data_IF_207799718126
#
_entry.id   IF_207799718126
#
_cell.length_a   1.000
_cell.length_b   1.000
_cell.length_c   1.000
_cell.angle_alpha   90.00
_cell.angle_beta   90.00
_cell.angle_gamma   90.00
#
_symmetry.space_group_name_H-M   'P 1'
#
loop_
_entity.id
_entity.type
_entity.pdbx_description
1 polymer ?
#
# COMPACT_ATOMS: atom_id res chain seq x y z
N UNK A 1 19.78 -5.16 15.93
CA UNK A 1 20.61 -3.88 16.33
C UNK A 1 21.20 -2.90 14.92
N UNK A 2 21.94 -4.06 13.89
CA UNK A 2 22.54 -3.35 13.06
C UNK A 2 21.44 -2.56 11.98
N UNK A 3 20.39 -2.20 11.71
CA UNK A 3 19.49 -1.79 11.13
C UNK A 3 19.10 -0.22 12.08
N UNK A 4 18.71 -0.63 13.27
CA UNK A 4 18.23 0.68 14.33
C UNK A 4 19.89 1.76 14.34
N UNK A 5 21.01 0.86 14.34
CA UNK A 5 22.39 2.17 14.46
C UNK A 5 22.51 2.60 13.34
N UNK A 6 22.43 2.36 12.06
CA UNK A 6 22.32 2.47 10.86
C UNK A 6 21.14 4.02 10.62
N UNK A 7 19.84 3.75 10.99
CA UNK A 7 19.10 4.77 11.05
C UNK A 7 19.99 5.80 12.27
N UNK A 8 20.32 5.72 13.46
CA UNK A 8 20.91 6.20 14.38
C UNK A 8 21.75 7.21 13.47
N UNK A 9 23.04 6.67 12.71
CA UNK A 9 24.22 7.29 12.20
C UNK A 9 23.86 7.94 11.32
N UNK A 10 23.06 7.59 10.15
CA UNK A 10 21.69 8.56 9.55
C UNK A 10 21.82 10.42 10.35
N UNK A 11 20.37 9.92 11.14
CA UNK A 11 20.08 11.02 11.96
C UNK A 11 20.76 11.51 12.39
N UNK A 12 22.27 11.38 13.06
CA UNK A 12 23.10 12.21 13.94
C UNK A 12 24.06 12.91 12.33
N UNK A 13 24.33 12.26 11.26
CA UNK A 13 25.21 13.15 10.08
C UNK A 13 24.70 13.57 9.51
N UNK A 14 23.25 13.59 9.32
CA UNK A 14 22.14 14.25 8.15
C UNK A 14 21.04 15.10 8.64
N UNK A 15 20.91 14.72 9.83
CA UNK A 15 19.59 15.78 10.48
C UNK A 15 19.58 16.10 11.68
N UNK A 16 20.89 16.07 12.53
CA UNK A 16 21.61 16.80 13.72
C UNK A 16 20.77 16.23 14.77
N UNK A 17 20.26 14.88 14.81
CA UNK A 17 19.06 14.79 15.67
C UNK A 17 19.62 13.16 16.16
N UNK A 18 20.15 13.17 17.50
CA UNK A 18 20.83 12.66 18.52
C UNK A 18 20.45 11.16 18.25
N UNK A 19 19.61 10.78 19.21
CA UNK A 19 18.58 9.49 18.72
C UNK A 19 17.73 9.34 17.92
N UNK A 20 17.26 7.95 17.83
CA UNK A 20 15.98 7.58 17.30
C UNK A 20 14.98 8.46 18.16
N UNK A 21 14.53 8.35 19.47
CA UNK A 21 13.89 8.57 20.53
C UNK A 21 13.60 10.50 20.32
N UNK A 22 14.42 11.14 19.54
CA UNK A 22 14.14 12.30 19.31
C UNK A 22 14.00 12.20 17.47
N UNK A 23 13.81 11.35 17.25
CA UNK A 23 13.46 11.98 15.44
C UNK A 23 11.62 12.18 15.27
N UNK A 24 11.25 12.70 14.43
CA UNK A 24 9.91 13.12 14.03
C UNK A 24 9.97 12.15 12.45
N UNK A 25 8.65 12.59 12.07
CA UNK A 25 7.99 11.86 11.16
C UNK A 25 9.14 12.36 9.64
N UNK A 26 9.51 13.60 9.53
CA UNK A 26 10.27 14.08 8.70
C UNK A 26 11.33 13.57 8.75
N UNK A 27 12.12 12.86 9.86
CA UNK A 27 13.70 12.16 10.00
C UNK A 27 13.05 11.23 9.14
N UNK A 28 11.99 9.92 9.37
CA UNK A 28 11.77 9.10 8.37
C UNK A 28 12.07 9.25 6.94
N UNK A 29 11.21 10.32 6.29
CA UNK A 29 11.16 10.80 5.12
C UNK A 29 12.41 11.50 4.80
N UNK A 30 13.42 11.78 5.69
CA UNK A 30 15.05 12.28 4.55
C UNK A 30 15.12 10.99 5.17
N UNK A 31 15.38 10.08 5.37
CA UNK A 31 16.20 8.41 5.69
C UNK A 31 15.72 8.03 4.33
N UNK A 32 14.34 7.51 4.29
CA UNK A 32 14.00 7.25 2.60
C UNK A 32 14.74 8.08 1.33
N UNK A 33 14.54 9.11 1.67
CA UNK A 33 14.93 9.42 0.27
C UNK A 33 16.76 9.97 0.08
N UNK A 34 17.09 10.00 1.53
CA UNK A 34 19.05 9.82 1.39
C UNK A 34 19.28 8.46 1.06
N UNK A 35 18.46 7.09 1.56
CA UNK A 35 18.55 6.03 1.30
C UNK A 35 18.57 5.61 -0.35
N UNK A 36 17.64 5.78 -0.80
CA UNK A 36 16.91 5.76 -1.59
C UNK A 36 18.11 6.17 -3.08
N UNK A 37 18.57 7.75 -2.55
CA UNK A 37 19.50 8.79 -3.40
C UNK A 37 21.02 7.95 -3.64
N UNK A 38 21.43 7.45 -2.03
CA UNK A 38 22.67 6.21 -2.55
C UNK A 38 22.06 4.89 -2.95
N UNK A 39 20.92 4.21 -3.28
CA UNK A 39 20.79 2.85 -3.54
C UNK A 39 20.81 2.02 -2.78
N UNK A 40 20.58 2.87 -1.29
CA UNK A 40 20.15 1.91 -0.21
C UNK A 40 19.07 1.24 -0.04
N UNK A 41 18.87 0.02 0.38
CA UNK A 41 17.38 -0.85 0.76
C UNK A 41 16.70 -0.52 2.02
N UNK A 42 16.61 1.29 1.83
CA UNK A 42 16.05 1.33 3.21
C UNK A 42 14.78 0.50 3.96
N UNK A 43 13.95 -0.16 2.89
CA UNK A 43 13.21 -0.98 3.80
C UNK A 43 13.19 -2.56 4.46
N UNK A 44 14.67 -2.39 3.86
CA UNK A 44 15.55 -3.86 5.13
C UNK A 44 15.40 -3.15 6.67
N UNK A 45 15.49 -1.78 6.78
CA UNK A 45 15.89 -1.36 7.99
C UNK A 45 14.42 -0.88 8.80
N UNK A 46 13.20 -0.77 8.30
CA UNK A 46 12.48 -0.35 8.59
C UNK A 46 11.49 -1.45 9.26
N UNK A 47 11.46 -2.76 9.62
CA UNK A 47 11.43 -3.59 10.55
C UNK A 47 11.77 -3.36 11.82
N UNK A 48 13.46 -3.25 12.16
CA UNK A 48 13.58 -2.98 13.34
C UNK A 48 13.06 -1.30 13.94
N UNK A 49 13.58 -0.28 12.46
CA UNK A 49 13.05 1.19 13.13
C UNK A 49 11.58 1.14 14.02
N UNK A 50 10.47 0.03 13.25
CA UNK A 50 9.19 0.35 13.69
C UNK A 50 9.28 -0.80 15.00
N UNK A 51 10.08 -1.59 15.34
CA UNK A 51 9.92 -2.60 16.14
C UNK A 51 10.29 -1.97 17.74
N UNK A 52 11.63 -0.72 17.31
CA UNK A 52 11.54 0.07 18.48
C UNK A 52 11.23 1.01 18.66
N UNK A 53 10.18 1.76 17.34
CA UNK A 53 8.89 2.49 18.03
C UNK A 53 7.77 1.83 19.10
N UNK A 54 7.48 0.64 18.96
CA UNK A 54 6.57 0.50 18.93
C UNK A 54 6.90 -0.22 20.43
N UNK A 55 8.24 -0.65 20.90
CA UNK A 55 8.63 -1.12 22.22
C UNK A 55 9.37 -0.01 23.14
N UNK A 56 8.88 1.55 22.33
CA UNK A 56 8.59 3.12 22.88
C UNK A 56 7.28 3.15 22.93
N UNK A 57 6.91 3.22 22.62
CA UNK A 57 5.38 3.26 22.58
C UNK A 57 4.99 4.36 21.83
N UNK A 58 5.41 4.45 20.78
CA UNK A 58 5.39 5.91 19.68
C UNK A 58 4.98 6.00 18.48
N UNK A 59 3.37 5.68 18.78
CA UNK A 59 2.43 5.32 17.84
C UNK A 59 2.62 6.28 16.29
N UNK A 60 2.86 7.77 16.57
CA UNK A 60 3.25 8.25 15.41
C UNK A 60 4.14 7.75 14.45
N UNK A 61 5.06 7.68 15.20
CA UNK A 61 6.51 7.23 14.64
C UNK A 61 6.46 5.62 14.45
N UNK A 62 5.86 4.76 14.49
CA UNK A 62 5.38 3.36 14.33
C UNK A 62 4.41 3.60 12.63
N UNK A 63 3.59 4.35 12.97
CA UNK A 63 2.23 4.92 11.53
C UNK A 63 2.93 5.18 10.69
N UNK A 64 4.47 6.43 10.89
CA UNK A 64 4.66 6.68 9.65
C UNK A 64 5.62 5.90 9.20
N UNK A 65 6.91 4.84 10.10
CA UNK A 65 7.22 3.87 9.18
C UNK A 65 6.62 2.57 8.66
N UNK A 66 5.11 2.79 8.94
CA UNK A 66 4.63 1.82 8.55
C UNK A 66 3.74 1.87 7.01
N UNK A 67 3.44 3.83 7.16
CA UNK A 67 3.54 4.66 5.68
C UNK A 67 4.53 4.11 4.57
N UNK A 68 5.54 4.61 5.18
CA UNK A 68 6.57 4.54 4.23
C UNK A 68 7.20 2.78 3.84
N UNK A 69 7.42 1.82 5.23
CA UNK A 69 7.14 0.74 4.40
C UNK A 69 6.27 -0.01 3.33
N UNK A 70 5.22 0.57 3.52
CA UNK A 70 3.84 0.27 2.42
C UNK A 70 4.07 0.91 0.79
N UNK A 71 4.49 2.23 0.98
CA UNK A 71 5.08 3.07 0.00
C UNK A 71 5.95 2.51 -0.38
N UNK A 72 7.03 1.95 -0.07
CA UNK A 72 8.32 1.17 -0.83
C UNK A 72 8.13 0.15 -1.60
N UNK A 73 7.29 -0.69 -0.87
CA UNK A 73 6.65 -2.15 -1.16
C UNK A 73 5.80 -1.54 -2.50
N UNK A 74 5.20 -0.73 -2.99
CA UNK A 74 4.39 -0.16 -3.75
C UNK A 74 4.87 0.39 -4.80
N UNK A 75 6.22 0.75 -4.68
CA UNK A 75 6.85 1.34 -5.93
C UNK A 75 7.46 0.45 -6.37
N UNK A 76 7.80 -0.76 -6.20
CA UNK A 76 7.95 -1.09 -7.26
C UNK A 76 7.26 -2.17 -7.75
N UNK A 77 6.01 -2.67 -7.41
CA UNK A 77 4.72 -3.61 -7.45
C UNK A 77 3.96 -2.93 -8.61
N UNK A 78 4.75 -4.07 -9.70
CA UNK A 78 3.67 -3.69 -11.55
C UNK A 78 2.62 -4.10 -11.59
N UNK A 79 1.61 -2.99 -12.39
CA UNK A 79 0.24 -3.46 -12.33
C UNK A 79 -0.46 -4.76 -13.42
N UNK A 80 0.45 -5.32 -13.65
CA UNK A 80 0.32 -6.11 -14.24
C UNK A 80 0.46 -8.08 -13.88
N UNK A 81 0.99 -7.96 -12.35
CA UNK A 81 0.89 -8.89 -11.46
C UNK A 81 0.01 -8.63 -10.35
N UNK A 82 -1.24 -8.00 -10.88
CA UNK A 82 -2.77 -8.49 -10.09
C UNK A 82 -2.80 -9.64 -10.92
N UNK A 83 -3.89 -10.21 -10.43
CA UNK A 83 -4.36 -11.33 -11.46
C UNK A 83 -5.34 -11.20 -11.93
N UNK A 84 -5.78 -11.74 -13.28
CA UNK A 84 -6.84 -11.55 -13.86
C UNK A 84 -7.07 -10.41 -14.68
N UNK A 85 -5.93 -9.00 -14.51
CA UNK A 85 -6.27 -7.99 -14.99
C UNK A 85 -5.71 -8.12 -16.81
N UNK A 86 -6.81 -7.28 -17.15
CA UNK A 86 -6.36 -6.68 -18.70
C UNK A 86 -5.21 -6.62 -19.18
N UNK A 87 -4.32 -7.30 -19.96
CA UNK A 87 -3.01 -7.05 -20.16
C UNK A 87 -2.57 -6.21 -21.32
N UNK A 88 -3.66 -5.97 -21.76
CA UNK A 88 -3.91 -4.83 -23.26
C UNK A 88 -3.45 -3.30 -22.25
N UNK A 89 -4.51 -3.20 -21.78
CA UNK A 89 -4.45 -2.32 -21.04
C UNK A 89 -3.96 -1.82 -20.37
N UNK A 90 -2.77 -3.03 -19.44
CA UNK A 90 -1.74 -2.79 -18.57
C UNK A 90 -0.42 -2.25 -19.62
N UNK A 91 -0.07 -2.96 -20.49
CA UNK A 91 0.75 -2.35 -21.86
C UNK A 91 0.34 -1.05 -22.28
N UNK A 92 -0.99 -0.62 -22.57
CA UNK A 92 -0.90 1.00 -22.94
C UNK A 92 -0.97 1.92 -21.60
N UNK A 93 -1.11 1.01 -20.53
CA UNK A 93 -0.87 2.20 -19.11
C UNK A 93 0.96 2.28 -19.01
N UNK A 94 1.81 1.06 -18.98
CA UNK A 94 3.06 0.84 -19.08
C UNK A 94 3.99 1.91 -20.45
N UNK A 95 2.68 2.15 -21.86
CA UNK A 95 3.54 2.99 -23.09
C UNK A 95 3.64 4.50 -22.08
N UNK A 96 2.47 4.84 -21.27
CA UNK A 96 2.09 6.28 -20.78
C UNK A 96 3.35 6.39 -19.82
N UNK A 97 4.21 5.39 -19.10
CA UNK A 97 5.15 5.30 -17.65
C UNK A 97 4.61 5.02 -16.46
N UNK A 98 3.16 4.33 -16.61
CA UNK A 98 2.20 3.85 -15.77
C UNK A 98 2.60 2.87 -15.39
N UNK A 99 3.60 1.85 -14.99
CA UNK A 99 4.10 0.69 -14.74
C UNK A 99 3.58 -0.07 -13.16
N UNK A 100 3.92 0.87 -12.32
CA UNK A 100 3.71 0.29 -11.19
C UNK A 100 2.60 1.27 -9.85
N UNK A 101 1.95 0.37 -9.17
CA UNK A 101 1.01 0.99 -8.20
C UNK A 101 1.34 2.23 -8.11
N UNK A 102 2.44 2.71 -7.77
CA UNK A 102 2.91 4.22 -7.25
C UNK A 102 2.71 4.91 -8.27
N UNK A 103 3.43 4.87 -8.71
CA UNK A 103 3.33 5.48 -9.98
C UNK A 103 1.76 6.04 -10.85
N UNK A 104 0.95 4.62 -11.25
CA UNK A 104 -0.13 5.04 -11.08
C UNK A 104 -1.37 5.72 -10.40
N UNK A 105 -1.06 5.68 -8.63
CA UNK A 105 -1.87 5.75 -7.44
C UNK A 105 -1.25 7.46 -7.69
N UNK A 106 -0.25 7.74 -7.56
CA UNK A 106 -0.11 9.31 -7.71
C UNK A 106 -0.50 10.34 -8.84
N UNK A 107 -0.67 9.61 -10.27
CA UNK A 107 -1.22 9.79 -11.06
C UNK A 107 -2.38 10.55 -11.10
N UNK A 108 -3.39 9.01 -10.70
CA UNK A 108 -4.47 9.05 -10.07
C UNK A 108 -5.39 9.62 -9.67
N UNK A 109 -4.52 10.44 -8.95
CA UNK A 109 -5.30 10.53 -7.00
C UNK A 109 -6.66 12.16 -7.57
N UNK A 110 -7.11 11.67 -8.37
CA UNK A 110 -8.04 12.73 -8.71
C UNK A 110 -8.81 11.99 -9.67
N UNK A 111 -10.87 11.53 -9.88
CA UNK A 111 -11.51 11.57 -10.89
C UNK A 111 -11.59 11.80 -12.07
N UNK A 112 -11.29 12.93 -12.45
CA UNK A 112 -10.87 14.24 -13.50
C UNK A 112 -9.12 13.54 -13.80
N UNK A 113 -8.05 12.96 -13.19
CA UNK A 113 -6.50 12.37 -13.78
C UNK A 113 -6.93 11.10 -14.04
N UNK A 114 -7.84 10.56 -13.57
CA UNK A 114 -8.61 9.07 -13.55
C UNK A 114 -8.90 8.66 -14.85
N UNK A 115 -9.59 9.80 -15.27
CA UNK A 115 -10.36 9.72 -17.05
C UNK A 115 -9.21 10.32 -17.67
N UNK A 116 -8.28 11.24 -17.17
CA UNK A 116 -6.86 11.60 -18.72
C UNK A 116 -6.38 10.75 -18.57
N UNK A 117 -6.00 9.35 -17.27
CA UNK A 117 -5.01 8.60 -17.75
C UNK A 117 -5.98 7.42 -18.91
N UNK A 118 -7.13 7.63 -18.71
CA UNK A 118 -7.64 6.44 -19.85
C UNK A 118 -7.82 6.91 -20.98
N UNK A 119 -8.14 8.14 -21.42
CA UNK A 119 -8.18 8.93 -22.55
C UNK A 119 -6.78 8.81 -23.17
N UNK A 120 -5.30 9.53 -22.49
CA UNK A 120 -4.17 8.94 -22.95
C UNK A 120 -3.64 8.16 -23.13
N UNK A 121 -3.84 6.93 -22.52
CA UNK A 121 -3.03 5.49 -22.50
C UNK A 121 -4.00 4.94 -23.51
N UNK A 122 -5.39 5.15 -24.28
CA UNK A 122 -5.89 4.20 -24.26
C UNK A 122 -6.54 3.12 -24.17
N UNK A 123 -6.54 2.67 -22.74
CA UNK A 123 -7.04 1.67 -22.37
C UNK A 123 -8.49 2.00 -22.01
N UNK A 124 -8.92 0.90 -21.44
CA UNK A 124 -10.40 0.22 -21.41
C UNK A 124 -10.38 1.59 -19.73
N UNK A 125 -12.12 1.91 -19.95
CA UNK A 125 -12.58 2.48 -18.24
C UNK A 125 -12.57 1.79 -17.23
N UNK A 126 -12.65 0.47 -17.86
CA UNK A 126 -13.21 -0.75 -16.98
C UNK A 126 -11.84 -1.16 -16.02
N UNK A 127 -10.69 -1.39 -17.34
CA UNK A 127 -9.55 -2.04 -16.64
C UNK A 127 -8.69 -1.02 -15.80
N UNK A 128 -8.91 0.37 -16.14
CA UNK A 128 -8.13 1.60 -15.47
C UNK A 128 -9.25 1.77 -14.06
N UNK A 129 -10.24 1.52 -13.99
CA UNK A 129 -10.94 1.45 -12.59
C UNK A 129 -10.45 0.18 -11.91
N UNK A 130 -10.68 -1.04 -12.71
CA UNK A 130 -10.41 -2.40 -12.06
C UNK A 130 -8.57 -2.18 -10.85
N UNK A 131 -8.04 -1.61 -11.93
CA UNK A 131 -6.71 -1.33 -11.86
C UNK A 131 -6.26 -0.66 -10.79
N UNK A 132 -7.00 0.69 -10.31
CA UNK A 132 -6.87 1.85 -9.67
C UNK A 132 -7.71 1.09 -7.87
N UNK A 133 -8.49 0.40 -8.02
CA UNK A 133 -9.23 -0.04 -6.99
C UNK A 133 -8.57 -1.20 -6.44
N UNK A 134 -7.71 -2.29 -7.05
CA UNK A 134 -6.68 -2.98 -7.04
C UNK A 134 -5.08 -2.37 -6.33
N UNK A 135 -4.87 -1.45 -6.95
CA UNK A 135 -3.68 -0.66 -6.20
C UNK A 135 -4.16 -0.18 -4.78
N UNK A 136 -5.45 0.29 -5.19
CA UNK A 136 -5.65 0.83 -3.32
C UNK A 136 -5.71 -0.22 -2.32
N UNK A 137 -6.53 -1.25 -2.44
CA UNK A 137 -6.34 -2.31 -1.94
C UNK A 137 -4.95 -3.17 -1.18
N UNK A 138 -4.16 -2.74 -2.44
CA UNK A 138 -2.50 -3.20 -1.80
C UNK A 138 -1.86 -2.18 -1.58
N UNK A 139 -2.30 -1.24 -1.08
CA UNK A 139 -1.71 -0.24 0.21
C UNK A 139 -1.96 -1.12 1.89
N UNK A 140 -3.06 -1.71 1.64
CA UNK A 140 -3.55 -2.07 3.24
C UNK A 140 -2.49 -3.24 3.05
N UNK A 141 -1.98 -3.80 4.89
CA UNK A 141 -1.51 -4.90 4.91
C UNK A 141 -1.35 -6.12 4.38
N UNK A 142 -0.65 -7.00 3.85
CA UNK A 142 -1.46 -8.69 3.57
C UNK A 142 -2.38 -8.69 2.11
N UNK A 143 -3.01 -7.72 1.75
CA UNK A 143 -4.04 -7.57 0.71
C UNK A 143 -3.31 -7.10 -0.97
N UNK A 144 -2.27 -8.02 -0.85
CA UNK A 144 -1.36 -7.72 -1.99
C UNK A 144 -2.20 -9.03 -3.47
N UNK A 145 -1.77 -9.01 -4.72
CA UNK A 145 -1.80 -9.77 -5.85
C UNK A 145 -3.31 -10.78 -5.69
N UNK A 146 -3.21 -12.18 -4.68
CA UNK A 146 -4.36 -12.55 -5.44
C UNK A 146 -5.10 -11.97 -3.73
N UNK A 147 -4.99 -11.80 -2.76
CA UNK A 147 -5.76 -11.53 -1.67
C UNK A 147 -6.16 -10.09 -2.07
N UNK A 148 -5.65 -9.21 -2.35
CA UNK A 148 -6.23 -7.80 -3.05
C UNK A 148 -6.94 -8.31 -4.06
N UNK A 149 -7.03 -9.34 -5.34
CA UNK A 149 -8.36 -9.78 -5.87
C UNK A 149 -9.06 -10.52 -5.49
N UNK A 150 -9.17 -11.08 -4.41
CA UNK A 150 -10.27 -11.68 -3.68
C UNK A 150 -11.36 -10.72 -2.77
N UNK A 151 -10.71 -9.87 -2.65
CA UNK A 151 -11.47 -8.59 -1.98
C UNK A 151 -12.18 -7.81 -3.42
N UNK A 152 -11.52 -7.48 -4.15
CA UNK A 152 -11.78 -6.89 -5.17
C UNK A 152 -13.61 -7.79 -5.96
N UNK A 153 -13.26 -8.79 -5.84
CA UNK A 153 -14.11 -9.58 -6.86
C UNK A 153 -15.64 -10.40 -5.86
N UNK A 154 -15.06 -10.39 -4.30
CA UNK A 154 -16.00 -10.67 -2.96
C UNK A 154 -16.95 -9.01 -3.42
N UNK A 155 -17.04 -7.74 -3.90
CA UNK A 155 -17.34 -6.36 -4.06
C UNK A 155 -16.91 -5.92 -2.62
N UNK A 156 -15.64 -6.13 -2.07
CA UNK A 156 -14.67 -5.00 -0.85
C UNK A 156 -13.50 -4.35 -1.70
N UNK A 157 -13.90 -4.04 -3.10
CA UNK A 157 -13.16 -3.38 -3.75
C UNK A 157 -12.99 -1.85 -3.06
N UNK A 158 -13.54 -1.15 -2.85
CA UNK A 158 -12.74 0.04 -2.17
C UNK A 158 -12.57 0.14 -0.31
N UNK A 159 -11.67 1.35 -0.13
CA UNK A 159 -11.11 1.56 1.22
C UNK A 159 -12.51 1.75 2.21
N UNK A 160 -13.51 2.26 1.47
CA UNK A 160 -14.76 2.94 1.95
C UNK A 160 -15.68 1.57 2.28
N UNK A 161 -15.43 0.31 1.49
CA UNK A 161 -16.56 -0.49 1.53
C UNK A 161 -16.17 -1.88 2.49
N UNK A 162 -14.38 -2.03 2.51
CA UNK A 162 -13.56 -2.46 3.94
C UNK A 162 -14.16 -1.84 5.15
N UNK A 163 -13.52 -0.06 5.29
CA UNK A 163 -13.50 0.67 6.67
C UNK A 163 -15.38 0.65 7.29
N UNK A 164 -15.98 0.30 6.39
CA UNK A 164 -17.92 0.30 6.61
C UNK A 164 -18.27 -0.83 7.98
N UNK A 165 -17.56 -1.85 7.55
CA UNK A 165 -17.42 -3.43 7.98
C UNK A 165 -16.90 -3.38 9.33
N UNK A 166 -17.41 -4.88 9.91
CA UNK A 166 -16.54 -5.30 10.72
C UNK A 166 -15.94 -6.58 10.64
N UNK A 167 -14.60 -6.80 11.47
CA UNK A 167 -13.97 -7.89 11.28
C UNK A 167 -14.51 -9.01 10.70
N UNK A 168 -15.61 -9.32 11.25
CA UNK A 168 -16.56 -10.66 11.40
C UNK A 168 -17.18 -10.76 10.31
N UNK A 169 -17.74 -9.72 9.47
CA UNK A 169 -18.39 -9.89 8.64
C UNK A 169 -17.55 -9.83 7.06
N UNK A 170 -16.20 -9.46 7.00
CA UNK A 170 -15.32 -9.35 6.25
C UNK A 170 -14.91 -10.83 6.03
N UNK A 171 -14.31 -11.58 7.43
CA UNK A 171 -14.35 -12.42 7.04
C UNK A 171 -15.72 -13.56 6.47
N UNK A 172 -16.73 -13.64 6.84
CA UNK A 172 -17.72 -14.04 6.63
C UNK A 172 -17.97 -13.69 5.39
N UNK A 173 -18.10 -12.62 4.72
CA UNK A 173 -18.21 -12.43 3.07
C UNK A 173 -17.45 -12.85 2.55
N UNK A 174 -15.84 -12.84 2.55
CA UNK A 174 -15.12 -13.36 1.82
C UNK A 174 -15.11 -15.10 1.92
N UNK A 175 -15.29 -15.82 2.90
CA UNK A 175 -15.35 -17.20 3.37
C UNK A 175 -16.42 -17.68 2.02
N UNK A 176 -17.64 -16.88 2.53
CA UNK A 176 -18.93 -17.78 1.41
C UNK A 176 -19.02 -17.59 -0.11
N UNK A 177 -17.64 -16.15 -0.50
CA UNK A 177 -17.33 -16.02 -1.69
C UNK A 177 -16.49 -17.21 -2.42
N UNK A 178 -15.32 -17.48 -1.30
CA UNK A 178 -14.73 -18.41 -1.76
C UNK A 178 -15.00 -20.12 -1.99
N UNK A 179 -16.14 -20.19 -1.43
CA UNK A 179 -16.83 -21.46 -1.11
C UNK A 179 -17.77 -21.45 -2.42
N UNK A 180 -18.45 -20.58 -2.72
CA UNK A 180 -19.53 -20.44 -3.82
C UNK A 180 -18.89 -20.16 -4.94
N UNK A 181 -17.31 -19.35 -5.01
CA UNK A 181 -16.81 -19.23 -6.81
C UNK A 181 -16.07 -19.77 -6.83
N UNK A 182 -15.63 -20.97 -5.97
CA UNK A 182 -14.03 -21.94 -6.10
C UNK A 182 -12.82 -21.10 -6.18
N UNK A 183 -12.87 -19.81 -5.53
CA UNK A 183 -11.79 -18.92 -5.85
C UNK A 183 -10.32 -19.25 -4.92
N UNK A 184 -9.18 -19.51 -5.69
CA UNK A 184 -8.06 -20.20 -5.21
C UNK A 184 -7.43 -19.42 -3.98
N UNK A 185 -7.66 -19.43 -3.11
CA UNK A 185 -7.37 -18.35 -1.70
C UNK A 185 -7.66 -18.36 -0.56
N UNK A 186 -6.36 -18.69 0.27
CA UNK A 186 -6.78 -18.22 1.75
C UNK A 186 -7.12 -17.26 2.17
N UNK A 187 -8.55 -17.27 2.56
CA UNK A 187 -9.31 -16.76 3.49
C UNK A 187 -8.69 -15.82 4.91
N UNK A 188 -8.86 -14.24 4.61
CA UNK A 188 -8.20 -14.08 5.42
C UNK A 188 -8.34 -14.24 7.27
N UNK A 189 -7.27 -14.09 7.98
CA UNK A 189 -8.00 -14.72 9.56
C UNK A 189 -9.37 -13.32 10.25
N UNK A 190 -9.74 -13.35 11.25
CA UNK A 190 -10.07 -12.41 11.49
C UNK A 190 -9.36 -11.09 12.26
N UNK A 191 -7.90 -11.59 12.69
CA UNK A 191 -7.12 -10.46 13.35
C UNK A 191 -6.46 -10.10 11.47
N UNK A 192 -6.42 -10.32 10.78
CA UNK A 192 -6.14 -10.19 9.40
C UNK A 192 -7.11 -9.13 8.85
N UNK A 193 -8.18 -9.21 9.19
CA UNK A 193 -9.25 -8.58 8.76
C UNK A 193 -9.15 -7.06 9.52
N UNK A 194 -9.08 -6.74 10.82
CA UNK A 194 -9.17 -5.95 11.90
C UNK A 194 -8.23 -4.91 11.41
N UNK A 195 -6.83 -5.62 11.29
CA UNK A 195 -5.99 -4.64 10.18
C UNK A 195 -6.48 -4.24 9.04
N UNK A 196 -6.66 -4.80 8.20
CA UNK A 196 -7.58 -4.02 6.71
C UNK A 196 -8.37 -2.99 7.56
N UNK A 197 -9.27 -3.60 8.19
CA UNK A 197 -10.76 -2.42 8.94
C UNK A 197 -9.69 -1.16 9.29
N UNK A 198 -9.08 -1.37 9.84
CA UNK A 198 -8.09 -0.31 10.62
C UNK A 198 -7.45 0.42 10.20
N UNK A 199 -6.69 0.16 9.14
CA UNK A 199 -5.73 0.64 7.97
C UNK A 199 -7.11 1.22 6.49
N UNK A 200 -7.55 0.91 6.29
CA UNK A 200 -9.15 1.34 5.69
C UNK A 200 -9.56 2.60 6.38
N UNK A 201 -9.66 2.72 7.75
CA UNK A 201 -10.81 3.95 8.15
C UNK A 201 -9.47 5.04 8.45
N UNK A 202 -8.10 4.54 8.79
CA UNK A 202 -7.02 5.80 8.69
C UNK A 202 -6.47 6.53 7.30
N UNK A 203 -6.17 5.62 6.11
CA UNK A 203 -6.03 5.69 4.89
C UNK A 203 -6.84 6.98 4.46
N UNK A 204 -6.31 7.91 3.91
CA UNK A 204 -7.39 9.14 3.22
C UNK A 204 -8.25 8.10 2.07
N UNK A 205 -9.15 8.24 1.84
CA UNK A 205 -10.19 8.10 0.62
C UNK A 205 -9.56 8.39 -0.59
N UNK A 206 -8.80 8.04 -1.44
CA UNK A 206 -7.99 8.55 -2.48
C UNK A 206 -8.84 9.21 -3.97
N UNK A 207 -10.48 8.86 -3.64
CA UNK A 207 -11.61 9.50 -4.40
C UNK A 207 -11.85 9.96 -3.07
N UNK A 208 -11.74 11.48 -2.93
CA UNK A 208 -13.23 12.17 -3.10
C UNK A 208 -13.83 12.33 -3.93
N UNK A 209 -15.34 12.14 -3.46
CA UNK A 209 -16.49 11.87 -5.12
C UNK A 209 -16.35 13.28 -5.60
#
# INVERSE_FOLDING_TARGET
MRSLEFYADFLRSNQQVGSPDEAGPTNVKAFVTWGTAKGENVYRHFWAIRMYYEFKELATMVNTVQEWMEYLQNETRKLGEFPKVDKDSVKKLSVVGLKTVNQFLKAANTPAKLAAITDQSGATREAVLELFKLSQLSRLPGLKKVRGRLFYEAGLDTLESIAALEPEDIHSILKDFVERSGFEASVPTTDEAEVAVRMARFMPANLAD
#
